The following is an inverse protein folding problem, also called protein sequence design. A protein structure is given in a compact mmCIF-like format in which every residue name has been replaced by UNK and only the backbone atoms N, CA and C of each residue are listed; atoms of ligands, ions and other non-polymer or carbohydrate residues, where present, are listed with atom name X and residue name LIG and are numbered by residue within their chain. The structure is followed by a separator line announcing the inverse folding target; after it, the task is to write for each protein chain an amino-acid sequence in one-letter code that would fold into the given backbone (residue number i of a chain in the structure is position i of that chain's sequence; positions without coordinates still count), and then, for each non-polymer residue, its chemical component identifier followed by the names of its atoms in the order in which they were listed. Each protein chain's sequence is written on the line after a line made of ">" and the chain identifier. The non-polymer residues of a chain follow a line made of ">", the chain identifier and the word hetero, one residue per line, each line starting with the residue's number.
data_IF_663826123841
#
_entry.id   IF_663826123841
#
_cell.length_a   1.000
_cell.length_b   1.000
_cell.length_c   1.000
_cell.angle_alpha   90.00
_cell.angle_beta   90.00
_cell.angle_gamma   90.00
#
_symmetry.space_group_name_H-M   'P 1'
#
loop_
_entity.id
_entity.type
_entity.pdbx_description
1 polymer ?
#
# COMPACT_ATOMS: atom_id res chain seq x y z
N UNK A 1 -19.59 4.90 -22.42
CA UNK A 1 -17.83 4.89 -22.20
C UNK A 1 -17.67 5.81 -21.30
N UNK A 2 -16.98 5.51 -20.58
CA UNK A 2 -16.82 6.24 -19.28
C UNK A 2 -15.16 7.00 -19.78
N UNK A 3 -15.34 8.11 -19.91
CA UNK A 3 -14.28 9.36 -20.80
C UNK A 3 -13.27 9.61 -19.38
N UNK A 4 -12.98 8.55 -18.91
CA UNK A 4 -12.10 8.67 -17.68
C UNK A 4 -10.24 8.42 -18.06
N UNK A 5 -9.65 10.09 -18.18
CA UNK A 5 -8.34 10.01 -18.70
C UNK A 5 -7.89 9.44 -17.75
N UNK A 6 -6.77 8.37 -18.67
CA UNK A 6 -5.91 7.75 -17.99
C UNK A 6 -4.74 8.48 -17.09
N UNK A 7 -4.82 7.79 -15.89
CA UNK A 7 -3.82 8.68 -14.90
C UNK A 7 -3.27 7.10 -14.26
N UNK A 8 -1.47 7.49 -14.42
CA UNK A 8 -1.03 6.45 -13.99
C UNK A 8 0.20 7.01 -13.46
N UNK A 9 0.91 6.17 -12.39
CA UNK A 9 2.03 6.29 -11.31
C UNK A 9 3.20 5.36 -11.77
N UNK A 10 4.80 6.68 -11.20
CA UNK A 10 5.72 5.71 -11.37
C UNK A 10 5.78 6.22 -9.41
N UNK A 11 6.14 5.18 -8.53
CA UNK A 11 6.09 4.75 -7.61
C UNK A 11 7.56 4.23 -6.64
N UNK A 12 8.69 4.89 -6.93
CA UNK A 12 10.35 4.54 -6.30
C UNK A 12 9.75 5.05 -4.56
N UNK A 13 10.22 3.87 -4.27
CA UNK A 13 10.73 4.09 -2.68
C UNK A 13 12.31 4.64 -2.54
N UNK A 14 12.78 5.37 -2.15
CA UNK A 14 14.22 6.26 -1.94
C UNK A 14 15.47 5.54 -1.17
N UNK A 15 15.10 4.08 -1.36
CA UNK A 15 15.95 3.14 -0.54
C UNK A 15 17.46 2.96 -1.67
N UNK A 16 17.67 3.04 -2.72
CA UNK A 16 18.47 2.87 -3.34
C UNK A 16 18.41 4.02 -4.86
N UNK A 17 19.18 3.44 -5.83
CA UNK A 17 19.71 4.17 -6.93
C UNK A 17 18.55 3.71 -7.89
N UNK A 18 17.96 4.56 -8.76
CA UNK A 18 16.81 3.71 -10.16
C UNK A 18 17.61 2.08 -10.74
N UNK A 19 17.20 1.44 -10.60
CA UNK A 19 17.65 -0.26 -11.41
C UNK A 19 17.43 0.15 -13.00
N UNK A 20 17.42 -1.01 -13.69
CA UNK A 20 16.70 -1.19 -14.73
C UNK A 20 15.24 -1.68 -15.23
N UNK A 21 14.71 -2.61 -13.81
CA UNK A 21 13.61 -3.01 -13.84
C UNK A 21 12.54 -1.95 -13.66
N UNK A 22 13.26 -0.19 -12.61
CA UNK A 22 12.36 0.52 -12.57
C UNK A 22 12.23 1.50 -13.54
N UNK A 23 13.35 1.71 -13.96
CA UNK A 23 13.42 2.74 -15.39
C UNK A 23 12.53 2.05 -16.51
N UNK A 24 12.29 0.81 -16.39
CA UNK A 24 11.33 0.26 -17.62
C UNK A 24 9.74 0.26 -17.21
N UNK A 25 9.54 -0.13 -15.45
CA UNK A 25 8.42 0.73 -15.63
C UNK A 25 7.39 2.17 -15.45
N UNK A 26 8.63 2.62 -15.36
CA UNK A 26 8.83 4.22 -15.80
C UNK A 26 8.04 4.51 -16.42
N UNK A 27 9.28 4.37 -17.65
CA UNK A 27 8.86 4.15 -19.01
C UNK A 27 7.50 3.57 -19.52
N UNK A 28 7.56 2.39 -19.26
CA UNK A 28 5.93 1.83 -19.57
C UNK A 28 5.04 2.89 -19.38
N UNK A 29 4.82 3.35 -17.86
CA UNK A 29 3.99 4.19 -17.16
C UNK A 29 3.43 5.88 -18.29
N UNK A 30 5.07 5.95 -18.14
CA UNK A 30 5.34 7.39 -19.37
C UNK A 30 4.14 7.31 -20.46
N UNK A 31 4.90 6.41 -21.59
CA UNK A 31 4.25 5.88 -22.51
C UNK A 31 3.02 5.93 -22.92
N UNK A 32 2.16 5.03 -21.87
CA UNK A 32 1.06 4.93 -21.61
C UNK A 32 0.26 6.24 -21.50
N UNK A 33 0.88 6.97 -20.12
CA UNK A 33 0.18 8.41 -20.10
C UNK A 33 -0.06 9.22 -21.55
N UNK A 34 1.21 9.45 -21.93
CA UNK A 34 1.49 10.25 -23.58
C UNK A 34 0.61 9.34 -24.93
N UNK A 35 0.51 8.02 -24.39
CA UNK A 35 -0.39 7.48 -25.58
C UNK A 35 -1.82 7.83 -25.63
N UNK A 36 -1.98 7.66 -24.79
CA UNK A 36 -3.89 8.40 -24.63
C UNK A 36 -3.92 9.34 -23.89
N UNK A 37 -2.94 10.70 -23.95
CA UNK A 37 -3.30 12.11 -23.30
C UNK A 37 -4.01 12.17 -22.10
N UNK A 38 -2.92 11.02 -21.52
CA UNK A 38 -3.32 10.77 -19.74
C UNK A 38 -2.37 11.37 -18.91
N UNK A 39 -2.40 11.38 -17.25
CA UNK A 39 -1.20 11.67 -16.84
C UNK A 39 -0.37 10.75 -15.85
N UNK A 40 0.91 11.34 -16.24
CA UNK A 40 2.17 10.69 -15.41
C UNK A 40 2.59 11.44 -14.05
N UNK A 41 2.34 10.06 -13.31
CA UNK A 41 2.42 10.94 -11.98
C UNK A 41 3.62 10.52 -11.08
N UNK A 42 4.49 11.19 -10.12
CA UNK A 42 5.66 10.78 -9.69
C UNK A 42 5.05 10.80 -8.27
N UNK A 43 5.06 9.51 -7.56
CA UNK A 43 5.37 9.51 -5.49
C UNK A 43 5.88 8.87 -5.68
N UNK A 44 6.52 9.53 -4.55
CA UNK A 44 7.65 9.23 -3.55
C UNK A 44 7.31 7.87 -2.37
N UNK A 45 7.59 6.92 -2.07
CA UNK A 45 7.16 5.34 -1.26
C UNK A 45 8.18 5.83 -0.19
N UNK A 46 8.13 6.84 1.03
CA UNK A 46 9.14 7.37 1.81
C UNK A 46 8.79 6.80 3.46
N UNK A 47 8.25 6.30 3.69
CA UNK A 47 7.07 6.05 4.56
C UNK A 47 8.39 5.25 5.82
N UNK A 48 9.00 4.49 4.93
CA UNK A 48 10.16 3.48 5.73
C UNK A 48 11.30 4.21 6.06
N UNK A 49 11.60 5.26 7.25
CA UNK A 49 12.40 6.43 7.58
C UNK A 49 13.69 5.68 7.82
N UNK A 50 13.58 4.22 7.67
CA UNK A 50 15.08 3.58 8.53
C UNK A 50 15.69 3.11 7.36
N UNK A 51 15.44 3.38 5.87
CA UNK A 51 15.84 3.02 4.85
C UNK A 51 16.07 4.01 3.86
N UNK A 52 15.59 5.15 4.24
CA UNK A 52 15.85 6.43 3.48
C UNK A 52 17.39 6.89 3.67
N UNK A 53 17.91 6.74 2.28
CA UNK A 53 19.13 7.67 2.13
C UNK A 53 19.32 8.95 1.40
N UNK A 54 20.48 9.38 2.14
CA UNK A 54 20.47 10.98 1.71
C UNK A 54 20.58 11.39 0.38
N UNK A 55 20.19 11.94 -0.15
CA UNK A 55 20.39 12.20 -1.69
C UNK A 55 19.56 11.31 -2.72
N UNK A 56 18.71 10.39 -1.66
CA UNK A 56 18.05 9.28 -2.89
C UNK A 56 16.74 9.86 -3.75
N UNK A 57 16.12 10.61 -2.95
CA UNK A 57 15.06 11.07 -3.66
C UNK A 57 15.65 12.15 -4.60
N UNK A 58 16.80 13.02 -4.59
CA UNK A 58 17.20 13.50 -5.99
C UNK A 58 17.16 12.79 -6.63
N UNK A 59 18.50 11.67 -6.46
CA UNK A 59 18.76 10.92 -7.51
C UNK A 59 17.71 10.02 -8.25
N UNK A 60 16.65 9.85 -7.80
CA UNK A 60 14.95 9.23 -8.51
C UNK A 60 15.06 10.27 -9.25
N UNK A 61 15.02 11.73 -9.06
CA UNK A 61 14.05 12.93 -9.92
C UNK A 61 15.51 13.32 -10.73
N UNK A 62 17.10 12.70 -10.91
CA UNK A 62 17.84 13.32 -11.75
C UNK A 62 18.16 11.97 -12.79
N UNK A 63 17.74 11.18 -12.10
CA UNK A 63 17.62 9.96 -13.17
C UNK A 63 16.53 9.80 -14.08
N UNK A 64 15.53 9.94 -13.56
CA UNK A 64 13.98 10.68 -14.33
C UNK A 64 14.15 11.46 -15.38
N UNK A 65 14.75 12.86 -14.79
CA UNK A 65 15.37 14.32 -15.79
C UNK A 65 16.16 13.20 -16.57
N UNK A 66 17.32 12.87 -16.50
CA UNK A 66 18.44 12.04 -18.01
C UNK A 66 17.64 11.18 -18.55
N UNK A 67 16.89 10.55 -18.20
CA UNK A 67 15.60 9.61 -19.32
C UNK A 67 14.75 10.37 -20.03
N UNK A 68 14.47 11.68 -19.66
CA UNK A 68 13.54 12.46 -20.23
C UNK A 68 11.77 12.61 -20.20
N UNK A 69 11.84 11.51 -18.53
CA UNK A 69 10.19 11.14 -18.78
C UNK A 69 9.72 12.26 -17.44
N UNK A 70 9.34 13.67 -17.95
CA UNK A 70 8.52 14.04 -17.49
C UNK A 70 7.37 13.96 -16.86
N UNK A 71 7.34 14.00 -15.77
CA UNK A 71 5.62 13.63 -14.67
C UNK A 71 5.22 15.19 -15.02
N UNK A 72 3.36 14.84 -15.08
CA UNK A 72 2.49 16.12 -14.84
C UNK A 72 2.48 15.95 -13.45
N UNK A 73 2.28 15.61 -12.87
CA UNK A 73 2.24 15.79 -10.87
C UNK A 73 2.96 14.89 -10.37
N UNK A 74 3.81 15.70 -9.02
CA UNK A 74 4.72 15.01 -8.57
C UNK A 74 5.59 15.76 -7.93
N UNK A 75 6.61 15.41 -7.17
CA UNK A 75 7.20 16.37 -6.75
C UNK A 75 8.05 17.74 -7.33
N UNK A 76 8.18 18.80 -7.13
CA UNK A 76 8.68 20.07 -7.55
C UNK A 76 7.94 20.69 -8.89
N UNK A 77 6.93 19.74 -9.36
CA UNK A 77 5.70 20.48 -10.15
C UNK A 77 4.34 20.39 -9.55
N UNK A 78 4.09 19.67 -8.55
CA UNK A 78 3.18 19.84 -7.55
C UNK A 78 1.66 19.02 -8.46
N UNK A 79 0.82 19.99 -8.59
CA UNK A 79 -0.83 18.81 -8.58
C UNK A 79 -1.72 18.89 -7.98
N UNK A 80 -2.88 18.31 -7.82
CA UNK A 80 -4.26 18.46 -7.22
C UNK A 80 -4.41 17.74 -5.80
N UNK A 81 -3.60 16.77 -5.92
CA UNK A 81 -3.27 15.40 -5.68
C UNK A 81 -2.53 15.21 -4.51
N UNK A 82 -1.94 16.77 -4.33
CA UNK A 82 -0.46 16.82 -3.51
C UNK A 82 -0.80 16.39 -1.76
N UNK A 83 0.44 16.17 -1.28
CA UNK A 83 1.29 16.15 -1.32
C UNK A 83 1.49 15.12 -2.10
N UNK A 84 2.95 14.66 -2.63
CA UNK A 84 3.28 13.77 -3.65
C UNK A 84 4.30 12.73 -2.79
N UNK A 85 4.55 12.62 -1.53
CA UNK A 85 5.66 12.20 -1.28
C UNK A 85 4.87 11.45 0.50
N UNK A 86 4.74 9.87 0.34
CA UNK A 86 4.19 9.23 1.20
C UNK A 86 4.14 9.73 3.04
N UNK A 87 5.14 9.79 3.59
CA UNK A 87 5.75 10.57 4.60
C UNK A 87 5.08 11.81 5.10
N UNK A 88 4.41 12.11 4.29
CA UNK A 88 3.66 13.80 4.49
C UNK A 88 2.17 13.66 4.47
N UNK A 89 1.40 12.51 4.20
CA UNK A 89 0.22 11.88 4.21
C UNK A 89 -0.30 10.93 5.22
N UNK A 90 0.35 10.79 6.28
CA UNK A 90 -0.01 9.95 7.31
C UNK A 90 -1.46 10.15 7.52
N UNK A 91 -1.86 11.29 8.17
CA UNK A 91 -3.54 11.04 8.22
C UNK A 91 -4.31 10.71 7.81
N UNK A 92 -4.29 10.33 6.47
CA UNK A 92 -4.68 10.19 5.45
C UNK A 92 -4.92 8.74 5.60
N UNK A 93 -3.79 8.39 5.62
CA UNK A 93 -3.87 6.94 5.79
C UNK A 93 -4.31 6.08 6.72
N UNK A 94 -4.16 6.74 8.19
CA UNK A 94 -5.12 6.57 9.48
C UNK A 94 -6.21 6.87 9.84
N UNK A 95 -6.85 7.66 9.00
CA UNK A 95 -8.35 8.30 8.66
C UNK A 95 -9.36 6.87 7.74
N UNK A 96 -8.79 6.23 6.76
CA UNK A 96 -9.01 5.72 5.98
C UNK A 96 -8.97 3.89 6.56
N UNK A 97 -7.71 3.86 7.56
CA UNK A 97 -7.72 2.18 8.26
C UNK A 97 -9.03 2.66 9.24
N UNK A 98 -9.03 3.82 10.06
CA UNK A 98 -10.16 3.87 11.04
C UNK A 98 -11.91 3.77 10.08
N UNK A 99 -11.78 4.50 9.25
CA UNK A 99 -12.84 4.23 8.56
C UNK A 99 -13.18 3.03 8.32
N UNK A 100 -12.17 1.78 7.95
CA UNK A 100 -12.59 0.51 7.51
C UNK A 100 -13.27 -0.18 8.69
N UNK A 101 -12.05 0.13 9.88
CA UNK A 101 -12.90 -0.67 11.32
C UNK A 101 -14.01 -0.30 11.84
N UNK A 102 -14.35 1.26 11.83
CA UNK A 102 -16.03 1.41 11.92
C UNK A 102 -16.82 0.75 10.72
N UNK A 103 -16.50 0.49 9.35
CA UNK A 103 -17.49 0.13 8.57
C UNK A 103 -16.88 -1.45 9.06
N UNK A 104 -16.46 -2.21 10.31
CA UNK A 104 -16.16 -3.62 10.24
C UNK A 104 -15.77 -4.44 9.38
N UNK A 105 -15.33 -3.67 8.38
CA UNK A 105 -14.32 -4.24 7.48
C UNK A 105 -12.49 -4.19 7.51
N UNK A 106 -12.40 -3.69 8.99
CA UNK A 106 -10.62 -4.33 9.58
C UNK A 106 -11.04 -4.43 11.39
N UNK A 107 -10.01 -5.19 12.13
CA UNK A 107 -10.15 -4.78 13.38
C UNK A 107 -8.93 -4.57 14.28
N UNK A 108 -9.28 -4.78 15.45
CA UNK A 108 -8.21 -4.45 16.28
C UNK A 108 -7.22 -5.20 16.39
N UNK A 109 -6.45 -5.40 16.68
CA UNK A 109 -4.96 -6.54 17.01
C UNK A 109 -4.18 -6.28 18.12
N UNK A 110 -4.11 -7.16 19.46
CA UNK A 110 -3.71 -6.47 19.99
C UNK A 110 -2.63 -7.37 20.39
N UNK A 111 -1.87 -8.54 19.30
CA UNK A 111 -0.57 -9.44 19.42
C UNK A 111 0.49 -8.46 19.64
N UNK A 112 1.55 -8.79 20.39
CA UNK A 112 2.57 -8.15 20.63
C UNK A 112 3.36 -8.44 19.21
N UNK A 113 4.31 -7.77 18.98
CA UNK A 113 5.67 -8.18 17.83
C UNK A 113 6.15 -9.40 17.82
N UNK A 114 7.07 -9.52 19.39
CA UNK A 114 7.55 -10.31 19.67
C UNK A 114 6.68 -11.99 19.57
N UNK A 115 5.66 -11.91 20.09
CA UNK A 115 4.66 -13.16 20.36
C UNK A 115 4.42 -13.26 18.83
N UNK A 116 3.99 -12.56 17.73
CA UNK A 116 3.81 -12.91 16.47
C UNK A 116 4.87 -13.31 15.90
N UNK A 117 5.99 -12.92 15.53
CA UNK A 117 7.88 -13.46 15.36
C UNK A 117 7.25 -14.83 16.19
N UNK A 118 7.30 -14.95 17.01
CA UNK A 118 7.81 -16.54 17.88
C UNK A 118 6.94 -17.41 17.15
N UNK A 119 5.47 -17.21 16.94
CA UNK A 119 4.47 -17.68 16.69
C UNK A 119 4.67 -18.09 15.52
N UNK A 120 5.58 -17.36 14.20
CA UNK A 120 5.53 -17.34 12.89
C UNK A 120 7.07 -18.21 12.67
N UNK A 121 7.98 -18.08 13.72
CA UNK A 121 9.01 -19.05 14.01
C UNK A 121 8.88 -20.78 14.03
N UNK A 122 7.93 -20.98 14.75
CA UNK A 122 7.31 -22.13 15.40
C UNK A 122 6.75 -22.63 14.00
N UNK A 123 5.64 -22.12 12.89
CA UNK A 123 4.79 -22.12 12.30
C UNK A 123 6.08 -22.99 11.10
N UNK A 124 7.22 -22.04 10.70
CA UNK A 124 8.51 -22.72 9.64
C UNK A 124 8.62 -23.57 10.44
N UNK A 125 9.27 -23.78 11.76
CA UNK A 125 9.49 -25.64 12.27
C UNK A 125 8.71 -26.46 11.47
N UNK A 126 7.76 -26.11 12.35
CA UNK A 126 6.79 -26.88 11.87
C UNK A 126 6.62 -27.69 10.11
N UNK A 127 6.44 -26.85 9.50
CA UNK A 127 7.28 -26.50 7.98
C UNK A 127 5.70 -26.29 7.34
N UNK A 128 4.71 -25.59 8.35
CA UNK A 128 3.37 -25.05 8.13
C UNK A 128 3.47 -23.14 7.60
N UNK A 129 2.63 -23.18 6.85
CA UNK A 129 2.41 -21.72 5.83
C UNK A 129 2.33 -20.47 7.33
N UNK A 130 3.51 -19.88 7.62
CA UNK A 130 2.92 -18.41 8.65
C UNK A 130 1.82 -17.79 8.43
N UNK A 131 0.95 -18.49 8.69
CA UNK A 131 -0.16 -16.86 8.60
C UNK A 131 -1.02 -16.53 10.06
N UNK A 132 -1.28 -15.43 9.40
CA UNK A 132 -2.03 -14.85 11.49
C UNK A 132 -3.05 -15.85 11.98
N UNK A 133 -3.07 -16.49 13.01
CA UNK A 133 -4.24 -16.68 13.28
C UNK A 133 -5.71 -16.36 13.84
N UNK A 134 -5.97 -15.19 13.58
CA UNK A 134 -7.16 -14.61 13.58
C UNK A 134 -7.39 -14.01 14.84
N UNK A 135 -6.67 -14.58 16.21
CA UNK A 135 -7.36 -14.58 17.21
C UNK A 135 -8.04 -13.54 18.00
N UNK A 136 -6.97 -12.16 17.26
CA UNK A 136 -7.98 -10.85 17.68
C UNK A 136 -9.33 -10.86 16.45
N UNK A 137 -9.73 -11.10 15.80
CA UNK A 137 -11.20 -10.79 15.28
C UNK A 137 -11.91 -11.50 16.21
N UNK A 138 -11.41 -12.50 17.13
CA UNK A 138 -12.93 -13.27 17.78
C UNK A 138 -13.10 -12.20 18.74
N UNK A 139 -12.57 -11.26 19.29
CA UNK A 139 -12.52 -10.47 20.54
C UNK A 139 -14.07 -10.26 20.53
N UNK A 140 -14.72 -10.29 21.64
CA UNK A 140 -15.59 -9.44 22.19
C UNK A 140 -15.81 -8.00 21.90
N UNK A 141 -16.81 -7.13 22.23
CA UNK A 141 -16.97 -5.22 22.72
C UNK A 141 -16.39 -5.28 23.46
N UNK A 142 -16.25 -6.23 24.82
CA UNK A 142 -16.35 -5.98 26.25
C UNK A 142 -14.78 -6.69 26.30
N UNK A 143 -14.38 -7.64 26.02
CA UNK A 143 -12.85 -7.72 25.66
C UNK A 143 -12.11 -6.32 25.02
N UNK A 144 -12.45 -6.57 23.86
CA UNK A 144 -11.64 -4.92 23.28
C UNK A 144 -11.85 -3.53 24.29
N UNK A 145 -13.56 -3.49 24.55
CA UNK A 145 -13.29 -2.31 25.59
C UNK A 145 -12.39 -2.19 26.75
N UNK A 146 -11.90 -3.04 27.56
CA UNK A 146 -10.83 -3.50 28.17
C UNK A 146 -9.97 -3.10 28.26
N UNK A 147 -9.47 -3.89 27.01
CA UNK A 147 -7.62 -3.92 26.60
C UNK A 147 -7.40 -2.25 25.91
N UNK A 148 -8.75 -1.79 25.57
CA UNK A 148 -8.56 -0.04 25.18
C UNK A 148 -8.38 0.56 26.60
N UNK A 149 -9.53 0.32 27.75
CA UNK A 149 -9.20 1.12 29.10
C UNK A 149 -8.39 1.23 29.53
N UNK A 150 -6.92 -0.10 29.58
CA UNK A 150 -5.80 -0.19 29.98
C UNK A 150 -5.20 0.45 28.61
N UNK A 151 -4.86 0.83 27.80
CA UNK A 151 -4.33 1.69 26.83
C UNK A 151 -3.35 0.62 26.53
N UNK A 152 -3.67 -0.40 25.79
CA UNK A 152 -3.10 -1.33 25.54
C UNK A 152 -2.40 -0.59 23.49
N UNK A 153 -1.22 -1.14 23.24
CA UNK A 153 -1.39 -0.95 22.05
C UNK A 153 -2.10 -1.35 20.98
N UNK A 154 -3.02 -1.11 19.87
CA UNK A 154 -2.97 -2.40 18.96
C UNK A 154 -2.59 -1.77 17.41
N UNK A 155 -2.52 -2.84 16.66
CA UNK A 155 -2.51 -2.66 15.24
C UNK A 155 -3.84 -2.65 14.68
N UNK A 156 -4.16 -2.54 13.53
CA UNK A 156 -5.12 -2.33 12.54
C UNK A 156 -5.16 -3.43 11.48
N UNK A 157 -5.97 -4.75 11.45
CA UNK A 157 -5.88 -5.75 10.40
C UNK A 157 -6.62 -5.77 9.12
N UNK A 158 -7.22 -5.48 8.12
CA UNK A 158 -7.91 -5.97 7.32
C UNK A 158 -8.73 -7.31 7.21
N UNK A 159 -9.67 -7.24 7.45
CA UNK A 159 -10.52 -8.37 7.77
C UNK A 159 -11.04 -9.31 6.29
N UNK A 160 -10.56 -9.76 5.88
CA UNK A 160 -10.18 -11.24 4.82
C UNK A 160 -11.78 -11.86 4.84
N UNK A 161 -12.78 -11.91 4.24
CA UNK A 161 -13.75 -12.86 3.94
C UNK A 161 -12.88 -14.38 3.97
N UNK A 162 -13.47 -15.29 4.83
CA UNK A 162 -13.09 -16.47 5.34
C UNK A 162 -13.23 -17.68 4.03
N UNK A 163 -14.41 -17.34 3.21
CA UNK A 163 -14.67 -18.09 1.95
C UNK A 163 -14.85 -17.55 0.78
N UNK A 164 -15.11 -18.63 -0.51
CA UNK A 164 -14.57 -17.54 -1.44
C UNK A 164 -13.31 -17.26 -2.32
N UNK A 165 -13.39 -16.99 -3.34
CA UNK A 165 -12.72 -16.15 -4.17
C UNK A 165 -11.78 -15.06 -3.84
N UNK A 166 -11.08 -14.41 -4.21
CA UNK A 166 -10.66 -13.19 -4.66
C UNK A 166 -10.08 -13.27 -6.03
N UNK A 167 -10.88 -12.37 -7.26
CA UNK A 167 -10.06 -12.94 -8.70
C UNK A 167 -9.96 -11.38 -9.21
N UNK A 168 -8.70 -11.53 -9.64
CA UNK A 168 -7.91 -9.87 -10.49
C UNK A 168 -8.22 -10.37 -11.75
N UNK A 169 -8.52 -9.30 -12.92
CA UNK A 169 -8.30 -9.17 -13.97
C UNK A 169 -7.03 -8.52 -14.55
N UNK A 170 -6.05 -9.27 -14.61
CA UNK A 170 -4.38 -8.30 -15.00
C UNK A 170 -4.52 -8.00 -16.68
N UNK A 171 -4.27 -7.38 -16.73
CA UNK A 171 -3.60 -6.27 -18.43
C UNK A 171 -2.73 -7.50 -18.90
N UNK A 172 -2.04 -7.98 -18.32
CA UNK A 172 -0.83 -8.89 -18.94
C UNK A 172 -0.65 -10.43 -18.17
N UNK A 173 -1.21 -10.64 -17.54
CA UNK A 173 -1.11 -11.98 -16.85
C UNK A 173 -3.24 -12.61 -17.14
N UNK A 174 -3.67 -12.07 -17.63
CA UNK A 174 -5.11 -12.50 -17.43
C UNK A 174 -5.84 -12.35 -16.01
N UNK A 175 -7.09 -13.45 -16.34
CA UNK A 175 -7.39 -13.69 -15.02
C UNK A 175 -6.79 -14.71 -14.14
N UNK A 176 -6.13 -13.74 -12.56
CA UNK A 176 -5.96 -14.64 -11.70
C UNK A 176 -6.71 -14.99 -10.76
N UNK A 177 -7.10 -15.77 -9.78
CA UNK A 177 -7.80 -16.13 -8.74
C UNK A 177 -6.86 -16.83 -7.58
N UNK A 178 -7.38 -15.95 -6.38
CA UNK A 178 -6.93 -16.95 -5.07
C UNK A 178 -7.87 -17.79 -4.30
N UNK A 179 -7.80 -18.61 -3.93
CA UNK A 179 -8.70 -18.84 -2.96
C UNK A 179 -8.71 -17.88 -1.48
N UNK A 180 -9.60 -17.73 -0.73
CA UNK A 180 -9.51 -16.33 0.42
C UNK A 180 -8.67 -16.87 1.79
N UNK A 181 -9.25 -18.49 1.51
CA UNK A 181 -8.71 -18.94 2.76
C UNK A 181 -7.19 -18.96 2.53
N UNK A 182 -6.23 -18.43 1.84
CA UNK A 182 -4.99 -18.75 1.76
C UNK A 182 -4.46 -17.30 1.96
N UNK A 183 -5.04 -15.79 1.92
CA UNK A 183 -5.50 -14.58 2.41
C UNK A 183 -4.97 -14.26 3.59
N UNK A 184 -4.11 -13.97 4.42
CA UNK A 184 -4.11 -13.62 5.73
C UNK A 184 -4.47 -11.90 6.06
N UNK A 185 -5.02 -12.08 7.12
CA UNK A 185 -5.24 -10.40 7.53
C UNK A 185 -4.17 -9.81 7.83
N UNK A 186 -3.94 -9.39 6.94
CA UNK A 186 -2.33 -8.27 6.60
C UNK A 186 -2.72 -7.19 7.41
N UNK A 187 -1.65 -6.82 8.12
CA UNK A 187 -1.32 -5.43 8.69
C UNK A 187 -1.94 -3.96 7.90
N UNK A 188 -2.74 -2.94 8.24
CA UNK A 188 -3.19 -1.78 7.63
C UNK A 188 -2.27 -0.47 8.49
N UNK A 189 -2.50 -0.32 9.74
CA UNK A 189 -1.76 0.50 10.59
C UNK A 189 -0.90 -0.76 11.49
N UNK A 190 0.30 -0.34 12.05
CA UNK A 190 1.10 -1.04 13.16
C UNK A 190 0.78 -0.26 13.92
N UNK A 191 1.09 -0.84 15.66
CA UNK A 191 0.65 -0.57 16.70
C UNK A 191 0.96 1.05 17.20
N UNK A 192 2.26 1.55 16.39
CA UNK A 192 2.57 2.60 16.84
C UNK A 192 2.00 3.89 15.92
N UNK A 193 0.44 3.02 14.85
CA UNK A 193 0.08 4.19 14.10
C UNK A 193 0.45 4.53 12.97
N UNK A 194 1.58 3.88 12.53
CA UNK A 194 2.49 3.90 11.36
C UNK A 194 1.61 2.85 10.15
N UNK A 195 1.53 3.30 8.71
CA UNK A 195 0.73 2.43 8.36
C UNK A 195 2.17 1.55 7.25
N UNK A 196 1.34 0.55 6.77
CA UNK A 196 1.89 -0.60 6.00
C UNK A 196 2.18 -0.23 4.69
N UNK A 197 3.26 -0.53 3.63
CA UNK A 197 3.59 -0.30 2.35
C UNK A 197 1.67 -0.55 1.87
N UNK A 198 1.59 -1.56 1.93
CA UNK A 198 0.53 -1.75 1.24
C UNK A 198 -1.02 -0.71 1.26
N UNK A 199 -1.29 -0.60 2.28
CA UNK A 199 -2.00 0.16 2.84
C UNK A 199 -1.92 2.03 2.20
N UNK A 200 -0.68 2.26 2.31
CA UNK A 200 -0.08 3.68 1.91
C UNK A 200 -0.33 3.55 0.30
N UNK A 201 -0.23 2.81 -0.61
CA UNK A 201 -0.39 2.69 -2.07
C UNK A 201 -1.75 2.37 -2.52
N UNK A 202 -2.38 1.48 -1.82
CA UNK A 202 -3.87 1.47 -2.36
C UNK A 202 -4.78 2.98 -1.76
N UNK A 203 -4.69 3.59 -0.97
CA UNK A 203 -5.09 4.56 -0.30
C UNK A 203 -4.76 5.48 -1.21
N UNK A 204 -3.67 5.99 -1.58
CA UNK A 204 -2.86 6.84 -2.49
C UNK A 204 -3.03 6.47 -3.84
N UNK A 205 -3.47 5.61 -4.29
CA UNK A 205 -3.82 4.88 -5.76
C UNK A 205 -5.46 5.69 -6.32
N UNK A 206 -6.33 5.23 -4.79
CA UNK A 206 -7.15 5.73 -4.79
C UNK A 206 -7.64 7.49 -5.16
N UNK A 207 -6.65 7.91 -3.43
CA UNK A 207 -6.68 9.46 -3.53
C UNK A 207 -6.40 10.22 -4.79
N UNK A 208 -5.30 9.68 -5.30
CA UNK A 208 -5.11 10.10 -6.57
C UNK A 208 -5.60 9.87 -7.82
N UNK A 209 -6.66 9.14 -8.19
CA UNK A 209 -7.33 8.41 -8.95
C UNK A 209 -6.43 7.81 -9.62
N UNK A 210 -6.07 7.23 -10.14
CA UNK A 210 -5.09 5.94 -10.94
C UNK A 210 -5.96 5.43 -11.40
N UNK A 211 -5.83 5.62 -12.72
CA UNK A 211 -6.42 4.17 -13.85
C UNK A 211 -5.98 4.10 -14.87
N UNK A 212 -5.80 3.10 -15.00
CA UNK A 212 -4.75 2.40 -16.20
C UNK A 212 -5.23 2.03 -17.34
N UNK A 213 -6.41 1.74 -17.27
CA UNK A 213 -7.15 1.36 -18.15
C UNK A 213 -8.21 2.51 -19.38
N UNK A 214 -7.35 2.54 -20.21
CA UNK A 214 -8.55 3.60 -21.17
C UNK A 214 -9.52 2.73 -21.84
N UNK A 215 -9.73 1.38 -21.84
CA UNK A 215 -10.48 0.76 -22.83
C UNK A 215 -11.64 0.14 -22.57
N UNK A 216 -12.57 1.01 -21.31
CA UNK A 216 -13.56 0.55 -21.18
C UNK A 216 -14.64 1.19 -21.58
#
# INVERSE_FOLDING_TARGET
>A
MNNEKVRVRFAPSPTGHLHLGGARTAIYNWLLAKKYGGTFILRIEDTDIKRLFPGAIEGILDSLSWLGLNWNEGPLVGGDYGPYQQSKRMDLYRNAAYKLLEEGKAYRCFCEPKELEERRRKALKEKKAPMYDERCRKLSKKEIDELLKMKKPFAIRLKIPETGVTEINDLIHGKIVFKNKFIEDFVLLRSNGDPTYNHSCVVDDNAMKIVEDAMK
#
